data_IF_518847295609
#
_entry.id   IF_518847295609
#
_cell.length_a   1.000
_cell.length_b   1.000
_cell.length_c   1.000
_cell.angle_alpha   90.00
_cell.angle_beta   90.00
_cell.angle_gamma   90.00
#
_symmetry.space_group_name_H-M   'P 1'
#
loop_
_entity.id
_entity.type
_entity.pdbx_description
1 polymer ?
#
# COMPACT_ATOMS: atom_id res chain seq x y z
N UNK A 1 -32.47 -0.23 10.83
CA UNK A 1 -31.35 -0.60 11.20
C UNK A 1 -30.64 -0.06 11.04
N UNK A 2 -29.29 0.38 11.79
CA UNK A 2 -28.28 1.41 11.62
C UNK A 2 -27.53 0.35 10.12
N UNK A 3 -26.68 1.08 9.37
CA UNK A 3 -26.13 0.41 8.19
C UNK A 3 -24.57 0.61 8.92
N UNK A 4 -23.36 -0.04 8.85
CA UNK A 4 -22.47 -0.37 9.40
C UNK A 4 -21.46 0.48 8.57
N UNK A 5 -21.13 1.50 9.23
CA UNK A 5 -19.46 2.70 8.80
C UNK A 5 -18.52 2.12 8.62
N UNK A 6 -17.89 2.56 7.42
CA UNK A 6 -16.81 1.75 7.31
C UNK A 6 -15.99 3.45 6.62
N UNK A 7 -14.39 3.68 7.25
CA UNK A 7 -14.35 4.85 6.47
C UNK A 7 -12.67 4.28 5.92
N UNK A 8 -12.68 4.18 4.74
CA UNK A 8 -11.04 3.87 4.13
C UNK A 8 -10.64 5.44 3.27
N UNK A 9 -9.21 5.68 4.45
CA UNK A 9 -8.50 6.72 3.77
C UNK A 9 -7.25 6.76 2.51
N UNK A 10 -7.10 7.55 2.05
CA UNK A 10 -6.11 7.87 0.87
C UNK A 10 -5.12 9.19 1.18
N UNK A 11 -3.95 8.41 1.52
CA UNK A 11 -2.98 9.47 1.64
C UNK A 11 -3.20 10.28 0.88
N UNK A 12 -2.99 11.64 1.35
CA UNK A 12 -3.44 13.06 0.35
C UNK A 12 -2.65 13.92 0.24
N UNK A 13 -1.34 13.84 0.82
CA UNK A 13 -0.28 14.24 0.38
C UNK A 13 0.26 14.90 -0.57
N UNK A 14 0.60 13.72 -1.46
CA UNK A 14 1.25 13.91 -2.93
C UNK A 14 1.01 12.34 -3.82
N UNK A 15 0.72 12.46 -5.12
CA UNK A 15 0.04 11.01 -5.78
C UNK A 15 -1.26 10.97 -6.61
N UNK A 16 -1.59 10.17 -6.85
CA UNK A 16 -2.77 9.86 -7.58
C UNK A 16 -3.64 9.18 -6.47
N UNK A 17 -4.01 10.06 -5.64
CA UNK A 17 -5.23 9.42 -4.71
C UNK A 17 -6.71 10.02 -5.06
N UNK A 18 -7.14 10.67 -6.19
CA UNK A 18 -8.18 11.41 -6.29
C UNK A 18 -8.65 9.29 -6.90
N UNK A 19 -8.01 8.71 -8.10
CA UNK A 19 -7.59 7.56 -8.89
C UNK A 19 -8.32 7.09 -8.30
N UNK A 20 -7.91 6.23 -6.96
CA UNK A 20 -7.36 5.69 -5.83
C UNK A 20 -9.08 5.80 -5.08
N UNK A 21 -9.01 7.11 -4.76
CA UNK A 21 -11.25 7.49 -4.13
C UNK A 21 -12.01 6.38 -5.34
N UNK A 22 -11.89 7.26 -6.81
CA UNK A 22 -12.75 6.90 -7.56
C UNK A 22 -12.66 5.11 -7.74
N UNK A 23 -11.65 4.71 -7.20
CA UNK A 23 -11.60 3.29 -8.06
C UNK A 23 -12.24 2.51 -6.64
N UNK A 24 -12.39 3.15 -5.19
CA UNK A 24 -13.17 2.62 -3.89
C UNK A 24 -14.77 2.43 -4.17
N UNK A 25 -14.84 3.82 -4.66
CA UNK A 25 -16.13 4.18 -4.95
C UNK A 25 -16.72 3.31 -6.12
N UNK A 26 -16.26 3.02 -6.97
CA UNK A 26 -16.86 2.38 -8.14
C UNK A 26 -16.95 0.68 -8.09
N UNK A 27 -15.82 0.12 -6.78
CA UNK A 27 -15.63 -0.95 -6.22
C UNK A 27 -16.71 -1.29 -5.39
N UNK A 28 -17.28 -0.52 -4.89
CA UNK A 28 -18.56 -0.73 -3.77
C UNK A 28 -20.25 -0.89 -4.40
N UNK A 29 -19.86 0.31 -5.78
CA UNK A 29 -21.17 0.38 -6.41
C UNK A 29 -21.96 -0.93 -6.82
N UNK A 30 -21.91 -1.59 -6.01
CA UNK A 30 -23.16 -2.81 -5.94
C UNK A 30 -23.86 -3.33 -4.99
N UNK A 31 -25.45 -4.24 -5.35
CA UNK A 31 -26.07 -4.05 -4.30
C UNK A 31 -25.59 -5.27 -2.72
N UNK A 32 -24.24 -5.76 -3.45
CA UNK A 32 -23.39 -6.47 -2.16
C UNK A 32 -22.87 -5.76 -0.75
N UNK A 33 -22.89 -4.19 -1.14
CA UNK A 33 -23.05 -3.54 -0.33
C UNK A 33 -23.56 -2.72 0.61
N UNK A 34 -25.32 -3.11 -0.12
CA UNK A 34 -26.23 -2.07 0.67
C UNK A 34 -26.51 -1.96 2.22
N UNK A 35 -25.75 -3.23 3.20
CA UNK A 35 -26.00 -2.97 4.35
C UNK A 35 -24.97 -1.78 5.11
N UNK A 36 -23.91 -1.27 4.18
CA UNK A 36 -22.64 -0.54 4.58
C UNK A 36 -22.41 0.76 4.08
N UNK A 37 -22.20 1.87 5.55
CA UNK A 37 -21.88 3.04 4.59
C UNK A 37 -20.17 3.47 4.21
N UNK A 38 -20.21 3.31 3.27
CA UNK A 38 -18.74 3.62 2.80
C UNK A 38 -18.52 5.10 2.67
N UNK A 39 -17.62 5.75 3.55
CA UNK A 39 -16.86 6.70 3.46
C UNK A 39 -15.49 6.70 3.07
N UNK A 40 -14.83 7.65 2.06
CA UNK A 40 -13.57 7.41 1.17
C UNK A 40 -13.56 8.99 1.25
N UNK A 41 -12.02 9.26 2.65
CA UNK A 41 -11.51 10.80 2.80
C UNK A 41 -10.26 10.55 2.13
N UNK A 42 -10.14 12.05 1.99
CA UNK A 42 -8.54 12.53 1.34
C UNK A 42 -7.57 12.47 2.81
N UNK A 43 -6.85 11.90 3.50
CA UNK A 43 -6.25 12.13 4.38
C UNK A 43 -4.64 12.81 4.19
N UNK A 44 -4.91 14.42 5.14
CA UNK A 44 -3.82 15.56 5.07
C UNK A 44 -3.49 15.63 6.82
N UNK A 45 -4.45 15.39 7.39
CA UNK A 45 -3.84 15.89 8.71
C UNK A 45 -4.41 14.42 9.77
N UNK A 46 -4.00 14.60 11.03
CA UNK A 46 -4.20 13.31 12.07
C UNK A 46 -5.28 13.36 12.18
N UNK A 47 -6.71 14.52 12.39
CA UNK A 47 -8.12 14.54 12.40
C UNK A 47 -8.61 13.17 11.82
N UNK A 48 -8.47 13.40 10.36
CA UNK A 48 -8.72 12.73 9.30
C UNK A 48 -8.07 11.17 9.43
N UNK A 49 -6.90 11.10 9.78
CA UNK A 49 -6.40 9.72 9.99
C UNK A 49 -6.76 8.88 10.85
N UNK A 50 -7.26 9.74 12.12
CA UNK A 50 -7.84 9.12 13.22
C UNK A 50 -9.10 8.50 13.12
N UNK A 51 -9.94 8.43 11.90
CA UNK A 51 -11.59 8.31 11.02
C UNK A 51 -11.32 7.14 10.57
N UNK A 52 -9.91 6.72 10.23
CA UNK A 52 -10.05 5.64 9.13
C UNK A 52 -9.92 4.56 9.44
N UNK A 53 -10.48 3.59 9.01
CA UNK A 53 -10.71 1.57 9.23
C UNK A 53 -9.43 1.28 8.34
N UNK A 54 -9.14 1.28 7.45
CA UNK A 54 -8.32 1.02 6.51
C UNK A 54 -7.60 2.71 5.59
N UNK A 55 -6.34 2.13 5.15
CA UNK A 55 -5.57 3.31 4.53
C UNK A 55 -5.12 3.08 3.20
N UNK A 56 -4.92 3.59 2.15
CA UNK A 56 -3.84 3.82 1.22
C UNK A 56 -3.33 4.20 1.06
N UNK A 57 -1.97 4.47 0.97
CA UNK A 57 -0.98 5.10 0.60
C UNK A 57 -0.29 4.93 -1.00
N UNK A 58 -0.85 5.77 -1.75
CA UNK A 58 -0.70 6.12 -2.71
C UNK A 58 0.70 5.85 -3.72
N UNK A 59 0.17 5.73 -5.42
CA UNK A 59 1.80 6.03 -6.37
C UNK A 59 2.17 7.37 -5.53
N UNK A 60 3.50 7.66 -6.56
CA UNK A 60 3.56 9.53 -6.26
C UNK A 60 4.92 9.03 -6.47
N UNK A 61 5.74 10.55 -5.50
CA UNK A 61 7.28 10.31 -5.36
C UNK A 61 7.27 10.21 -3.89
N UNK A 62 7.97 9.21 -3.37
CA UNK A 62 8.26 8.80 -2.01
C UNK A 62 9.08 9.73 -1.13
N UNK A 63 9.87 10.36 -2.13
CA UNK A 63 10.77 11.21 -1.00
C UNK A 63 9.63 12.50 -0.73
N UNK A 64 9.02 13.00 -1.58
CA UNK A 64 8.03 13.55 -1.78
C UNK A 64 6.65 13.71 -0.56
N UNK A 65 6.39 12.89 -0.73
CA UNK A 65 5.51 11.84 0.61
C UNK A 65 6.07 11.94 1.60
N UNK A 66 7.14 11.56 1.94
CA UNK A 66 7.56 11.45 3.03
C UNK A 66 8.26 12.97 3.64
N UNK A 67 8.40 13.97 2.81
CA UNK A 67 8.84 14.95 3.31
C UNK A 67 8.37 16.02 3.80
N UNK A 68 6.90 15.77 3.35
CA UNK A 68 5.88 16.51 3.49
C UNK A 68 5.28 16.07 4.32
N UNK A 69 5.25 14.61 4.57
CA UNK A 69 4.51 13.90 6.38
C UNK A 69 5.63 14.22 7.43
N UNK A 70 6.75 14.93 7.02
CA UNK A 70 7.70 15.23 8.03
C UNK A 70 7.57 16.86 8.23
N UNK A 71 7.38 17.34 7.49
CA UNK A 71 6.69 19.31 7.44
C UNK A 71 5.76 19.37 7.80
N UNK A 72 4.52 18.40 8.20
CA UNK A 72 3.07 18.46 8.25
C UNK A 72 2.79 17.82 10.13
N UNK A 73 4.01 17.33 10.41
CA UNK A 73 4.20 16.55 11.60
C UNK A 73 3.02 14.97 11.42
N UNK A 74 2.81 15.05 10.05
CA UNK A 74 1.85 13.91 9.92
C UNK A 74 2.83 12.33 9.85
N UNK A 75 4.26 12.38 10.24
CA UNK A 75 4.74 10.78 10.16
C UNK A 75 4.50 10.29 10.93
N UNK A 76 4.58 10.90 12.44
CA UNK A 76 4.53 10.21 13.64
C UNK A 76 2.99 9.20 13.59
N UNK A 77 1.81 10.13 13.77
CA UNK A 77 0.88 9.39 13.48
C UNK A 77 0.64 8.68 12.36
N UNK A 78 1.26 8.75 11.13
CA UNK A 78 1.09 7.29 10.36
C UNK A 78 2.06 6.36 10.64
N UNK A 79 3.22 6.50 11.61
CA UNK A 79 3.98 5.47 12.82
C UNK A 79 3.08 4.54 13.65
N UNK A 80 2.10 5.30 14.30
CA UNK A 80 1.20 4.93 14.74
C UNK A 80 0.18 4.21 14.67
N UNK A 81 -0.46 5.07 13.18
CA UNK A 81 -1.61 4.09 12.37
C UNK A 81 -0.67 2.37 12.26
N UNK A 82 0.39 2.43 11.89
CA UNK A 82 0.93 0.72 11.46
C UNK A 82 1.03 0.16 12.76
N UNK A 83 0.86 0.73 13.84
CA UNK A 83 0.92 0.34 15.14
C UNK A 83 -0.22 -0.52 15.25
N UNK A 84 -1.31 0.26 15.16
CA UNK A 84 -2.83 0.17 15.57
C UNK A 84 -3.43 -0.88 14.69
N UNK A 85 -2.92 -1.47 13.97
CA UNK A 85 -2.82 -2.80 12.98
C UNK A 85 -4.46 -3.40 12.40
N UNK A 86 -4.56 -2.08 11.79
CA UNK A 86 -5.74 -1.31 11.00
C UNK A 86 -4.98 -1.47 9.15
N UNK A 87 -5.54 -2.06 8.57
CA UNK A 87 -5.48 -2.53 6.85
C UNK A 87 -4.80 -1.21 6.35
N UNK A 88 -3.97 -1.88 5.66
CA UNK A 88 -2.94 -0.42 4.84
C UNK A 88 -2.64 -0.83 3.76
N UNK A 89 -2.87 -0.71 2.93
CA UNK A 89 -2.40 -0.67 1.28
C UNK A 89 -1.00 0.18 0.70
N UNK A 90 -0.07 0.01 0.61
CA UNK A 90 0.90 0.77 -0.03
C UNK A 90 1.30 0.25 -1.54
N UNK A 91 0.70 1.57 -2.24
CA UNK A 91 1.09 1.13 -4.58
C UNK A 91 2.06 2.01 -4.52
N UNK A 92 3.13 1.84 -5.43
CA UNK A 92 4.25 2.16 -5.67
C UNK A 92 5.22 2.80 -4.45
N UNK A 93 4.83 3.95 -4.75
CA UNK A 93 5.65 5.09 -3.68
C UNK A 93 4.71 4.79 -2.30
N UNK A 94 3.84 3.92 -2.11
CA UNK A 94 3.42 4.16 -0.79
C UNK A 94 3.99 2.67 -0.36
N UNK A 95 4.46 1.50 -1.37
CA UNK A 95 5.53 0.82 -0.85
C UNK A 95 6.62 1.02 -0.63
N UNK A 96 7.51 1.44 -1.07
CA UNK A 96 8.46 2.35 -0.01
C UNK A 96 8.12 2.70 0.77
N UNK A 97 7.19 3.70 0.95
CA UNK A 97 7.12 4.33 2.06
C UNK A 97 6.76 2.97 3.65
N UNK A 98 6.25 2.39 3.10
CA UNK A 98 5.51 1.00 4.26
C UNK A 98 6.91 -0.05 4.83
N UNK A 99 8.00 0.06 3.35
CA UNK A 99 9.03 -0.81 3.89
C UNK A 99 9.62 -0.60 5.31
N UNK A 100 10.65 -1.44 5.87
CA UNK A 100 11.38 -1.24 6.64
C UNK A 100 12.56 -0.87 6.16
N UNK A 101 12.82 -1.61 4.93
CA UNK A 101 14.35 -0.79 4.21
C UNK A 101 14.45 -0.13 3.28
N UNK A 102 14.84 1.01 2.78
CA UNK A 102 15.17 1.24 1.25
C UNK A 102 16.82 1.51 0.92
N UNK A 103 16.58 1.07 0.21
CA UNK A 103 17.69 0.97 -1.02
C UNK A 103 17.63 2.08 -2.11
N UNK A 104 18.87 3.10 -2.15
CA UNK A 104 18.50 4.43 -3.10
C UNK A 104 17.85 5.38 -2.75
N UNK A 105 17.37 5.59 -1.26
CA UNK A 105 16.83 6.44 -0.58
C UNK A 105 17.08 7.63 -1.04
N UNK A 106 16.78 8.98 -1.03
CA UNK A 106 17.07 10.26 -0.86
C UNK A 106 17.59 10.66 0.99
N UNK A 107 18.33 11.14 0.43
CA UNK A 107 18.66 11.99 2.26
C UNK A 107 16.99 12.63 2.68
N UNK A 108 17.14 12.43 3.99
CA UNK A 108 15.87 12.76 4.71
C UNK A 108 14.59 12.19 4.14
N UNK A 109 14.55 11.14 3.98
CA UNK A 109 13.81 10.19 3.36
C UNK A 109 13.19 9.68 4.47
N UNK A 110 12.48 9.58 4.97
CA UNK A 110 11.80 8.36 6.28
C UNK A 110 10.73 7.65 5.86
N UNK A 111 10.41 6.86 6.33
CA UNK A 111 10.01 5.26 6.18
C UNK A 111 8.70 4.86 7.14
N UNK A 112 8.05 4.16 6.96
CA UNK A 112 6.84 4.07 8.01
C UNK A 112 7.02 2.83 8.67
N UNK A 113 7.85 1.82 8.19
CA UNK A 113 8.02 0.79 8.66
C UNK A 113 7.15 -0.06 8.81
N UNK A 114 6.02 -0.09 8.27
CA UNK A 114 5.25 -1.82 8.25
C UNK A 114 5.39 -3.01 8.05
N UNK A 115 6.12 -3.50 6.77
CA UNK A 115 6.55 -4.74 6.29
C UNK A 115 7.57 -4.90 6.07
N UNK A 116 8.35 -5.77 7.23
CA UNK A 116 9.60 -6.76 6.72
C UNK A 116 10.18 -6.75 5.27
N UNK A 117 10.55 -5.54 4.50
CA UNK A 117 10.99 -5.85 3.36
C UNK A 117 11.55 -5.11 3.01
N UNK A 118 12.70 -4.91 2.33
CA UNK A 118 13.78 -3.80 1.75
C UNK A 118 12.97 -3.69 -0.04
N UNK A 119 13.05 -2.53 -0.39
CA UNK A 119 12.71 -2.34 -1.05
C UNK A 119 13.95 -1.28 -2.45
N UNK A 120 13.77 -1.66 -3.66
CA UNK A 120 14.86 -0.96 -4.23
C UNK A 120 14.31 0.53 -4.69
N UNK A 121 14.41 1.66 -5.02
CA UNK A 121 14.11 2.94 -5.63
C UNK A 121 14.49 2.41 -7.20
N UNK A 122 12.92 2.25 -8.06
CA UNK A 122 14.17 2.47 -9.49
C UNK A 122 14.40 1.69 -10.40
N UNK A 123 14.56 -0.07 -9.67
CA UNK A 123 15.03 -0.54 -9.85
C UNK A 123 15.46 -1.54 -11.72
N UNK A 124 14.39 -0.98 -11.97
CA UNK A 124 13.70 -1.68 -13.28
C UNK A 124 14.62 -1.41 -14.13
N UNK A 125 15.51 -0.52 -14.24
CA UNK A 125 16.30 -0.19 -14.89
C UNK A 125 16.11 1.08 -16.03
N UNK A 126 16.71 1.91 -16.67
CA UNK A 126 16.55 3.02 -17.69
C UNK A 126 15.81 2.43 -18.54
N UNK A 127 15.87 1.27 -19.04
CA UNK A 127 15.09 0.64 -20.56
C UNK A 127 13.65 0.37 -20.60
N UNK A 128 13.43 0.13 -18.89
CA UNK A 128 11.66 -0.47 -18.45
C UNK A 128 11.30 0.57 -17.63
N UNK A 129 11.74 1.93 -18.14
CA UNK A 129 10.84 2.55 -16.83
C UNK A 129 9.79 2.74 -16.73
N UNK A 130 8.72 2.27 -17.72
CA UNK A 130 7.21 2.07 -17.58
C UNK A 130 6.55 1.07 -18.64
N UNK A 131 5.94 0.58 -18.30
CA UNK A 131 5.41 -0.85 -19.31
C UNK A 131 3.74 -1.17 -18.59
N UNK A 132 2.93 -1.73 -19.54
CA UNK A 132 2.14 -2.21 -19.19
C UNK A 132 1.71 -3.14 -18.91
N UNK A 133 1.29 -4.81 -18.71
CA UNK A 133 1.37 -6.16 -18.85
C UNK A 133 -0.26 -6.51 -18.32
N UNK A 134 -0.95 -7.80 -18.42
CA UNK A 134 -2.04 -8.12 -17.95
C UNK A 134 -1.34 -8.94 -17.40
N UNK A 135 -1.79 -9.14 -16.24
CA UNK A 135 -1.39 -10.06 -15.16
C UNK A 135 -2.54 -10.86 -14.67
N UNK A 136 -2.44 -11.92 -14.03
CA UNK A 136 -3.48 -13.19 -13.45
C UNK A 136 -2.55 -13.02 -11.82
N UNK A 137 -3.68 -12.15 -11.30
CA UNK A 137 -4.37 -12.36 -9.86
C UNK A 137 -5.34 -13.42 -9.45
N UNK A 138 -5.49 -14.14 -9.93
CA UNK A 138 -6.98 -15.21 -9.24
C UNK A 138 -6.27 -15.57 -8.45
N UNK A 139 -4.98 -16.40 -8.36
CA UNK A 139 -3.92 -17.10 -7.29
C UNK A 139 -4.28 -16.60 -5.79
N UNK A 140 -4.48 -15.70 -5.92
CA UNK A 140 -4.76 -15.32 -4.22
C UNK A 140 -6.06 -14.01 -4.10
N UNK A 141 -6.51 -13.72 -5.05
CA UNK A 141 -7.54 -12.70 -5.08
C UNK A 141 -9.24 -13.68 -5.22
N UNK A 142 -9.85 -13.27 -3.93
CA UNK A 142 -10.96 -14.00 -3.56
C UNK A 142 -12.10 -13.94 -4.90
N UNK A 143 -12.29 -12.64 -5.68
CA UNK A 143 -13.08 -12.34 -6.50
C UNK A 143 -12.60 -12.23 -8.22
N UNK A 144 -11.51 -13.57 -8.31
CA UNK A 144 -10.78 -13.79 -9.36
C UNK A 144 -10.05 -12.10 -10.40
N UNK A 145 -9.85 -11.66 -9.79
CA UNK A 145 -8.50 -10.80 -10.72
C UNK A 145 -7.78 -11.50 -11.31
N UNK A 146 -8.34 -12.01 -12.62
CA UNK A 146 -7.51 -12.22 -13.70
C UNK A 146 -7.45 -11.32 -14.90
N UNK A 147 -6.38 -11.89 -15.91
CA UNK A 147 -5.77 -10.54 -16.88
C UNK A 147 -5.92 -9.09 -16.53
N UNK A 148 -5.58 -9.27 -15.37
CA UNK A 148 -5.78 -7.59 -14.61
C UNK A 148 -4.57 -6.55 -15.28
N UNK A 149 -5.42 -5.27 -15.87
CA UNK A 149 -4.29 -4.53 -16.53
C UNK A 149 -3.44 -3.66 -15.61
N UNK A 150 -2.19 -4.39 -15.67
CA UNK A 150 -0.86 -4.12 -14.81
C UNK A 150 -0.18 -3.26 -15.34
N UNK A 151 -0.23 -1.50 -14.33
CA UNK A 151 0.48 -0.80 -14.71
C UNK A 151 1.99 -0.21 -14.20
N UNK A 152 3.09 -0.65 -14.70
CA UNK A 152 4.34 -0.12 -14.25
C UNK A 152 4.79 1.15 -14.50
N UNK A 153 5.35 1.94 -13.54
CA UNK A 153 5.68 3.02 -13.86
C UNK A 153 6.77 3.69 -12.99
N UNK A 154 7.84 3.50 -13.19
CA UNK A 154 9.01 3.40 -11.96
C UNK A 154 8.82 3.18 -11.09
N UNK A 155 8.35 1.89 -11.46
CA UNK A 155 8.30 1.02 -10.32
C UNK A 155 9.29 0.13 -9.45
N UNK A 156 9.22 0.76 -7.86
CA UNK A 156 10.23 0.02 -7.19
C UNK A 156 9.90 -1.66 -7.05
N UNK A 157 11.22 -2.03 -6.27
CA UNK A 157 11.24 -3.86 -6.20
C UNK A 157 11.59 -4.35 -5.22
N UNK A 158 10.92 -5.70 -4.84
CA UNK A 158 11.18 -5.75 -3.05
C UNK A 158 12.59 -6.68 -3.62
N UNK A 159 13.41 -5.85 -3.43
CA UNK A 159 14.79 -6.85 -2.99
C UNK A 159 15.02 -7.84 -2.14
N UNK A 160 14.42 -7.91 -1.12
CA UNK A 160 14.73 -9.15 -0.02
C UNK A 160 13.34 -9.09 1.06
N UNK A 161 12.84 -10.51 1.32
CA UNK A 161 12.25 -10.70 3.00
C UNK A 161 13.12 -10.13 3.85
N UNK A 162 12.82 -9.24 4.59
CA UNK A 162 14.28 -9.58 6.09
C UNK A 162 13.33 -10.05 7.18
N UNK A 163 14.48 -11.03 7.59
CA UNK A 163 14.43 -12.03 8.54
C UNK A 163 14.40 -10.81 9.94
N UNK A 164 13.68 -10.85 11.08
CA UNK A 164 13.17 -9.70 12.41
C UNK A 164 15.13 -9.23 12.91
N UNK A 165 16.16 -9.94 12.31
CA UNK A 165 17.36 -9.19 12.39
C UNK A 165 18.20 -8.66 11.22
N UNK A 166 17.94 -7.36 11.26
CA UNK A 166 18.42 -6.62 9.83
C UNK A 166 19.89 -6.14 10.66
N UNK A 167 21.28 -6.76 9.50
CA UNK A 167 22.29 -5.98 10.02
C UNK A 167 22.34 -4.32 9.30
N UNK A 168 22.98 -3.26 9.70
CA UNK A 168 23.17 -2.13 9.06
C UNK A 168 23.80 -2.26 7.76
N UNK A 169 23.35 -2.29 6.65
CA UNK A 169 23.78 -1.58 5.73
C UNK A 169 24.18 -0.45 5.11
N UNK A 170 25.66 -0.13 4.58
CA UNK A 170 25.68 1.29 4.12
C UNK A 170 24.64 1.22 2.97
N UNK A 171 24.35 2.21 2.34
CA UNK A 171 23.76 2.85 2.11
C UNK A 171 21.86 2.40 2.07
N UNK A 172 21.63 1.83 2.65
CA UNK A 172 20.29 1.04 3.10
C UNK A 172 19.54 2.43 4.04
N UNK A 173 18.63 3.21 3.63
CA UNK A 173 17.61 3.90 4.84
C UNK A 173 16.69 2.96 5.39
N UNK A 174 16.67 2.72 7.08
CA UNK A 174 15.99 1.78 7.99
C UNK A 174 14.62 2.82 8.64
N UNK A 175 13.58 1.82 8.98
CA UNK A 175 12.69 3.02 9.35
C UNK A 175 13.37 3.13 10.89
N UNK A 176 12.52 4.22 11.50
CA UNK A 176 12.62 4.42 12.75
C UNK A 176 11.45 3.80 13.67
N UNK A 177 10.30 3.65 12.92
CA UNK A 177 8.90 2.88 13.61
C UNK A 177 9.87 1.35 14.52
N UNK A 178 9.59 1.48 15.49
CA UNK A 178 9.87 0.18 16.29
C UNK A 178 8.65 -1.28 16.22
N UNK A 179 8.40 -0.75 15.30
CA UNK A 179 6.61 -1.66 14.82
C UNK A 179 7.19 -2.99 14.46
N UNK A 180 6.88 -4.31 15.71
CA UNK A 180 7.13 -5.59 14.99
C UNK A 180 6.10 -6.20 14.31
N UNK A 181 6.17 -6.67 12.72
CA UNK A 181 4.93 -7.32 12.65
C UNK A 181 4.99 -8.82 12.66
N UNK A 182 4.58 -9.25 13.48
CA UNK A 182 4.47 -10.54 14.15
C UNK A 182 3.81 -11.90 12.96
N UNK A 183 3.77 -11.43 11.95
CA UNK A 183 2.91 -12.37 10.92
C UNK A 183 4.10 -13.00 9.41
N UNK A 184 4.27 -13.48 9.02
CA UNK A 184 5.29 -13.82 8.18
C UNK A 184 4.70 -13.07 6.37
N UNK A 185 5.53 -12.84 5.79
CA UNK A 185 5.88 -11.78 4.71
C UNK A 185 5.01 -12.90 3.76
N UNK A 186 3.95 -12.56 3.01
CA UNK A 186 3.58 -13.67 1.90
C UNK A 186 3.83 -12.96 0.83
N UNK A 187 4.81 -13.74 -0.31
CA UNK A 187 4.79 -13.12 -1.85
C UNK A 187 3.58 -14.01 -2.87
N UNK A 188 2.68 -12.49 -2.80
CA UNK A 188 1.67 -12.81 -3.57
C UNK A 188 1.74 -12.91 -5.22
N UNK A 189 2.89 -12.08 -5.69
CA UNK A 189 3.08 -12.27 -7.05
C UNK A 189 4.68 -12.20 -7.22
N UNK A 190 5.36 -12.76 -8.55
CA UNK A 190 6.66 -12.41 -9.14
C UNK A 190 6.30 -12.41 -10.25
N UNK A 191 6.88 -11.75 -11.09
CA UNK A 191 6.94 -11.76 -12.37
C UNK A 191 8.01 -13.16 -12.64
N UNK A 192 7.96 -12.96 -14.14
CA UNK A 192 8.74 -13.87 -14.68
C UNK A 192 9.97 -14.09 -14.40
N UNK A 193 10.41 -12.37 -14.53
CA UNK A 193 11.91 -12.43 -14.29
C UNK A 193 12.13 -12.79 -12.29
N UNK A 194 11.21 -13.13 -11.80
CA UNK A 194 11.37 -13.39 -10.40
C UNK A 194 11.40 -11.90 -9.75
N UNK A 195 11.34 -10.85 -10.11
CA UNK A 195 10.67 -9.79 -8.95
C UNK A 195 9.27 -9.77 -8.82
N UNK A 196 9.75 -9.62 -7.23
CA UNK A 196 8.31 -9.71 -6.44
C UNK A 196 7.71 -8.28 -6.82
N UNK A 197 6.66 -8.10 -6.88
CA UNK A 197 5.43 -7.15 -7.06
C UNK A 197 4.20 -6.77 -6.35
N UNK A 198 3.87 -8.33 -5.64
CA UNK A 198 2.90 -7.82 -4.64
C UNK A 198 2.92 -8.71 -3.78
N UNK A 199 2.69 -8.16 -2.00
CA UNK A 199 3.26 -9.16 -1.11
C UNK A 199 2.21 -8.72 0.20
N UNK A 200 1.76 -9.70 1.24
CA UNK A 200 1.10 -9.55 2.16
C UNK A 200 2.01 -9.15 3.44
N UNK A 201 1.73 -8.94 4.26
CA UNK A 201 2.29 -9.43 5.98
C UNK A 201 0.83 -8.86 6.90
N UNK A 202 0.21 -9.66 7.36
CA UNK A 202 -0.89 -9.39 8.20
C UNK A 202 -1.76 -8.76 7.52
N UNK A 203 -1.97 -7.87 7.97
CA UNK A 203 -2.77 -6.47 7.70
C UNK A 203 -2.54 -5.71 6.59
N UNK A 204 -1.29 -5.78 6.12
CA UNK A 204 -0.53 -4.79 5.17
C UNK A 204 -0.60 -5.34 3.77
N UNK A 205 -0.47 -4.89 2.57
CA UNK A 205 -0.69 -4.81 1.57
C UNK A 205 0.36 -4.21 0.90
N UNK A 206 0.94 -4.41 0.11
CA UNK A 206 1.91 -3.90 -0.77
C UNK A 206 2.26 -4.00 -2.43
N UNK A 207 1.98 -3.59 -3.23
CA UNK A 207 1.82 -3.71 -4.41
C UNK A 207 3.00 -2.52 -5.70
N UNK A 208 4.26 -3.09 -6.22
CA UNK A 208 4.65 -2.51 -7.21
C UNK A 208 4.11 -1.58 -7.87
N UNK A 209 3.07 -1.90 -8.34
CA UNK A 209 1.88 -1.55 -9.84
C UNK A 209 1.47 -0.62 -9.04
N UNK A 210 0.46 0.07 -10.40
CA UNK A 210 -0.54 1.23 -10.16
C UNK A 210 -2.01 0.71 -10.50
N UNK A 211 -2.73 0.24 -9.83
CA UNK A 211 -3.96 -0.69 -9.87
C UNK A 211 -5.05 0.33 -10.18
N UNK A 212 -5.18 1.85 -9.61
CA UNK A 212 -5.25 2.82 -10.15
C UNK A 212 -5.64 3.51 -11.44
N UNK A 213 -4.52 3.39 -11.90
CA UNK A 213 -4.25 3.67 -13.31
C UNK A 213 -4.96 2.83 -14.24
N UNK A 214 -5.44 1.76 -14.06
CA UNK A 214 -6.34 0.98 -14.52
C UNK A 214 -7.86 1.50 -14.78
N UNK A 215 -8.81 0.63 -15.64
CA UNK A 215 -10.39 0.83 -15.58
C UNK A 215 -10.47 -0.04 -15.09
N UNK A 216 -10.29 -1.20 -14.33
CA UNK A 216 -10.80 -2.23 -13.13
C UNK A 216 -10.43 -2.03 -11.86
N UNK A 217 -11.31 -2.15 -11.19
CA UNK A 217 -11.61 -1.86 -9.44
C UNK A 217 -11.43 -2.89 -8.96
N UNK A 218 -11.37 -4.16 -9.49
CA UNK A 218 -11.77 -5.71 -8.83
C UNK A 218 -10.73 -6.02 -7.84
N UNK A 219 -9.55 -5.09 -8.13
CA UNK A 219 -8.46 -4.99 -6.95
C UNK A 219 -8.31 -4.40 -5.58
N UNK A 220 -9.29 -3.15 -5.87
CA UNK A 220 -9.57 -2.21 -4.40
C UNK A 220 -10.45 -2.99 -4.22
N UNK A 221 -11.59 -3.98 -4.83
CA UNK A 221 -12.67 -4.75 -4.36
C UNK A 221 -12.06 -5.66 -3.35
N UNK A 222 -10.95 -6.70 -4.17
CA UNK A 222 -10.38 -6.99 -2.97
C UNK A 222 -9.72 -7.24 -2.10
N UNK A 223 -8.85 -5.51 -1.85
CA UNK A 223 -9.12 -4.90 -0.79
C UNK A 223 -9.86 -4.51 0.33
N UNK A 224 -10.86 -3.87 -0.11
CA UNK A 224 -11.96 -3.80 0.70
C UNK A 224 -12.52 -4.93 1.64
N UNK A 225 -13.03 -6.13 0.83
CA UNK A 225 -13.06 -7.32 1.41
C UNK A 225 -12.45 -8.12 2.07
N UNK A 226 -10.83 -8.26 1.28
CA UNK A 226 -10.38 -9.23 2.34
C UNK A 226 -9.51 -8.67 3.35
N UNK A 227 -8.99 -7.21 3.45
CA UNK A 227 -8.51 -6.64 4.85
C UNK A 227 -9.30 -6.03 5.26
N UNK A 228 -10.78 -4.85 4.77
CA UNK A 228 -11.12 -4.15 5.33
C UNK A 228 -12.07 -4.73 6.35
N UNK A 229 -13.24 -5.28 5.68
CA UNK A 229 -14.51 -5.75 6.02
C UNK A 229 -14.16 -7.01 7.33
N UNK A 230 -13.07 -8.08 6.57
CA UNK A 230 -12.90 -9.43 7.49
C UNK A 230 -12.30 -8.66 8.62
N UNK A 231 -11.26 -7.75 8.71
CA UNK A 231 -10.89 -7.14 9.90
C UNK A 231 -11.74 -6.76 10.78
N UNK A 232 -12.74 -5.83 10.22
CA UNK A 232 -13.86 -5.55 11.20
C UNK A 232 -14.83 -6.95 11.41
N UNK A 233 -15.05 -7.82 10.83
CA UNK A 233 -15.42 -9.28 11.21
C UNK A 233 -14.97 -10.25 12.49
N UNK A 234 -13.85 -9.83 12.87
CA UNK A 234 -12.58 -10.32 14.03
C UNK A 234 -12.97 -9.81 15.40
N UNK A 235 -13.77 -8.33 15.30
CA UNK A 235 -13.89 -8.38 16.47
C UNK A 235 -14.99 -8.26 17.17
#
# INVERSE_FOLDING_TARGET
MTRQETTIGVLALQGAFIEHIQHLELAVNSSAYDSIDFDFIEVRTETELSRCDGLIIPGGESTSISLIAQRTNLLEPLMRFVKDEKPIWGTCAGLIFLSKQIINGKPGQAILGGMDIQVERNAFGRQLDSFKVDLDFSGFTSNKVDAFPTIFIRAPVISKILAHKGQQERDVINSRNDYINNSKVEVLYKLENGLIVAVRQGNKLGTSFHPELSHDCRFHKWFIDEFVLKSQSTV
#
